data_IF_344072127616
#
_entry.id   IF_344072127616
#
_cell.length_a   1.000
_cell.length_b   1.000
_cell.length_c   1.000
_cell.angle_alpha   90.00
_cell.angle_beta   90.00
_cell.angle_gamma   90.00
#
_symmetry.space_group_name_H-M   'P 1'
#
loop_
_entity.id
_entity.type
_entity.pdbx_description
1 polymer ?
#
# COMPACT_ATOMS: atom_id res chain seq x y z
N UNK A 1 19.83 33.98 -31.39
CA UNK A 1 18.31 33.39 -30.38
C UNK A 1 17.99 32.53 -29.57
N UNK A 2 18.04 33.53 -28.05
CA UNK A 2 17.47 32.50 -27.02
C UNK A 2 16.32 32.33 -27.20
N UNK A 3 16.11 30.92 -27.24
CA UNK A 3 14.92 30.01 -26.80
C UNK A 3 14.66 30.36 -25.33
N UNK A 4 13.39 31.51 -24.90
CA UNK A 4 13.31 31.46 -23.88
C UNK A 4 11.88 30.53 -23.97
N UNK A 5 12.33 29.13 -23.26
CA UNK A 5 12.06 28.36 -22.67
C UNK A 5 10.90 28.34 -21.70
N UNK A 6 9.89 29.21 -21.91
CA UNK A 6 8.63 29.50 -21.44
C UNK A 6 7.72 28.81 -20.48
N UNK A 7 8.28 28.61 -18.85
CA UNK A 7 7.62 27.72 -18.26
C UNK A 7 6.24 27.70 -18.15
N UNK A 8 5.70 26.83 -18.29
CA UNK A 8 4.10 26.94 -18.07
C UNK A 8 3.69 26.83 -16.92
N UNK A 9 2.65 27.65 -16.40
CA UNK A 9 1.75 27.73 -15.15
C UNK A 9 1.91 26.61 -14.74
N UNK A 10 1.59 26.73 -13.24
CA UNK A 10 1.61 25.21 -13.11
C UNK A 10 -0.03 24.46 -13.00
N UNK A 11 -0.98 25.52 -12.68
CA UNK A 11 -1.98 25.75 -12.87
C UNK A 11 -3.01 24.89 -13.74
N UNK A 12 -1.99 25.13 -14.98
CA UNK A 12 -1.95 24.83 -16.45
C UNK A 12 -2.00 23.56 -16.98
N UNK A 13 -0.94 22.57 -15.71
CA UNK A 13 -0.67 21.24 -16.09
C UNK A 13 -1.48 20.22 -15.71
N UNK A 14 -1.26 19.16 -16.95
CA UNK A 14 -2.13 17.92 -16.39
C UNK A 14 -1.11 17.48 -14.71
N UNK A 15 -2.29 16.35 -14.63
CA UNK A 15 -1.65 15.96 -13.22
C UNK A 15 -0.48 15.43 -13.16
N UNK A 16 -0.04 14.45 -14.54
CA UNK A 16 1.17 13.78 -14.60
C UNK A 16 2.64 14.94 -15.20
N UNK A 17 2.32 15.66 -15.49
CA UNK A 17 3.04 17.05 -15.46
C UNK A 17 3.28 17.60 -13.86
N UNK A 18 2.14 17.90 -12.94
CA UNK A 18 2.07 18.30 -11.98
C UNK A 18 3.05 18.05 -10.85
N UNK A 19 3.04 16.20 -11.12
CA UNK A 19 3.51 15.29 -10.71
C UNK A 19 5.57 15.22 -10.83
N UNK A 20 5.33 15.05 -11.77
CA UNK A 20 6.69 15.23 -12.58
C UNK A 20 7.53 16.86 -12.25
N UNK A 21 6.82 17.95 -11.99
CA UNK A 21 7.69 18.66 -11.28
C UNK A 21 7.82 19.20 -10.09
N UNK A 22 6.62 18.46 -9.22
CA UNK A 22 6.85 18.12 -7.87
C UNK A 22 8.27 17.48 -7.51
N UNK A 23 8.01 16.44 -8.12
CA UNK A 23 8.78 15.41 -8.17
C UNK A 23 10.53 15.69 -8.25
N UNK A 24 10.99 16.61 -9.26
CA UNK A 24 12.17 17.09 -9.67
C UNK A 24 12.54 18.33 -8.84
N UNK A 25 11.50 18.86 -8.71
CA UNK A 25 12.26 20.17 -7.56
C UNK A 25 12.34 19.40 -5.91
N UNK A 26 11.42 18.28 -5.63
CA UNK A 26 11.91 17.61 -4.55
C UNK A 26 13.47 16.75 -4.78
N UNK A 27 13.70 16.10 -5.34
CA UNK A 27 15.13 15.07 -6.17
C UNK A 27 16.00 16.52 -5.83
N UNK A 28 15.79 17.43 -6.84
CA UNK A 28 17.21 18.77 -6.75
C UNK A 28 16.99 19.27 -5.24
N UNK A 29 16.13 19.20 -4.19
CA UNK A 29 16.28 19.70 -2.42
C UNK A 29 17.18 18.43 -2.37
N UNK A 30 17.14 17.39 -2.30
CA UNK A 30 17.52 15.98 -1.78
C UNK A 30 18.73 16.36 -2.07
N UNK A 31 19.06 16.49 -3.82
CA UNK A 31 20.77 16.54 -4.08
C UNK A 31 21.51 17.92 -3.35
N UNK A 32 20.57 19.05 -3.21
CA UNK A 32 21.36 20.15 -2.66
C UNK A 32 21.97 19.79 -0.99
N UNK A 33 21.06 18.77 -0.34
CA UNK A 33 21.39 18.49 1.17
C UNK A 33 22.35 17.75 1.00
N UNK A 34 22.27 16.52 -0.32
CA UNK A 34 23.29 15.49 0.39
C UNK A 34 24.70 16.21 -0.22
N UNK A 35 24.99 17.09 -1.15
CA UNK A 35 26.02 17.81 -1.35
C UNK A 35 26.90 18.52 -0.43
N UNK A 36 25.92 19.34 -0.10
CA UNK A 36 26.22 20.35 1.49
C UNK A 36 26.42 19.76 2.87
N UNK A 37 25.64 18.51 3.17
CA UNK A 37 25.80 17.77 4.39
C UNK A 37 27.64 17.27 4.87
N UNK A 38 28.07 17.40 3.77
CA UNK A 38 29.69 17.01 4.08
C UNK A 38 30.57 18.29 4.38
N UNK A 39 30.21 19.76 4.52
CA UNK A 39 30.62 21.03 4.11
C UNK A 39 30.08 21.57 5.31
N UNK A 40 28.77 20.96 5.74
CA UNK A 40 28.06 21.63 7.31
C UNK A 40 28.36 21.13 8.40
N UNK A 41 28.42 19.39 8.16
CA UNK A 41 28.19 18.75 9.78
C UNK A 41 29.66 17.76 9.04
N UNK A 42 29.50 17.03 10.93
CA UNK A 42 30.91 16.22 11.18
C UNK A 42 30.11 14.89 9.95
N UNK A 43 31.47 14.52 9.48
CA UNK A 43 31.32 13.25 8.63
C UNK A 43 31.02 11.88 9.81
N UNK A 44 31.00 12.01 10.97
CA UNK A 44 30.09 10.88 12.05
C UNK A 44 29.18 11.87 12.32
N UNK A 45 28.22 12.54 11.67
CA UNK A 45 26.96 12.80 12.09
C UNK A 45 26.07 12.06 11.01
N UNK A 46 25.10 11.65 11.38
CA UNK A 46 23.95 10.71 10.26
C UNK A 46 22.97 11.60 9.99
N UNK A 47 23.39 12.32 8.67
CA UNK A 47 22.42 13.36 8.53
C UNK A 47 21.10 12.83 7.32
N UNK A 48 20.25 12.72 7.04
CA UNK A 48 19.36 12.12 5.96
C UNK A 48 17.84 12.85 6.17
N UNK A 49 17.87 13.58 4.65
CA UNK A 49 16.64 14.24 4.75
C UNK A 49 15.59 13.41 4.68
N UNK A 50 14.37 13.26 5.82
CA UNK A 50 13.47 12.69 5.54
C UNK A 50 12.37 13.21 4.81
N UNK A 51 11.90 14.32 4.79
CA UNK A 51 10.68 14.79 3.90
C UNK A 51 10.93 16.04 3.86
N UNK A 52 10.12 16.37 2.19
CA UNK A 52 9.88 18.26 2.18
C UNK A 52 8.27 17.93 1.82
N UNK A 53 8.02 19.40 2.40
CA UNK A 53 6.82 19.72 2.52
C UNK A 53 6.89 21.61 2.34
N UNK A 54 5.96 21.45 0.59
CA UNK A 54 5.73 22.68 0.15
C UNK A 54 4.10 22.83 -0.14
N UNK A 55 4.03 24.40 -0.73
CA UNK A 55 2.84 24.54 -0.92
C UNK A 55 3.06 25.33 -2.36
N UNK A 56 2.05 24.81 -3.19
CA UNK A 56 1.78 25.83 -4.42
C UNK A 56 -0.03 25.79 -4.64
N UNK A 57 -0.11 27.32 -5.09
CA UNK A 57 -1.45 27.68 -5.34
C UNK A 57 -2.24 26.98 -3.54
N UNK A 58 -3.57 26.19 -3.77
CA UNK A 58 -4.08 25.87 -2.61
C UNK A 58 -3.69 24.69 -2.21
N UNK A 59 -3.05 23.81 -2.68
CA UNK A 59 -2.58 22.57 -2.52
C UNK A 59 -1.25 22.39 -1.52
N UNK A 60 -1.29 21.65 -0.91
CA UNK A 60 0.23 21.07 -0.25
C UNK A 60 0.58 19.83 -0.58
N UNK A 61 2.02 19.87 -0.40
CA UNK A 61 2.86 18.54 -1.23
C UNK A 61 3.61 17.95 -0.11
N UNK A 62 3.52 16.99 -0.14
CA UNK A 62 4.90 16.08 1.22
C UNK A 62 5.33 15.17 0.43
N UNK A 63 6.39 15.09 0.61
CA UNK A 63 7.02 14.21 -0.20
C UNK A 63 8.29 13.96 0.95
N UNK A 64 7.95 12.20 0.95
CA UNK A 64 8.57 11.71 1.76
C UNK A 64 10.03 10.88 1.07
N UNK A 65 10.82 10.97 1.99
CA UNK A 65 12.45 10.42 1.72
C UNK A 65 12.86 9.30 2.86
N UNK A 66 13.49 8.15 1.99
CA UNK A 66 13.31 7.47 2.36
C UNK A 66 12.98 6.08 2.23
N UNK A 67 13.04 5.02 2.67
CA UNK A 67 12.60 3.63 2.31
C UNK A 67 12.04 3.37 3.15
N UNK A 68 10.51 3.40 3.65
CA UNK A 68 9.27 2.91 3.93
C UNK A 68 10.21 1.58 4.46
N UNK A 69 10.35 0.81 5.57
CA UNK A 69 11.12 0.00 5.89
C UNK A 69 10.66 -1.12 5.51
N UNK A 70 11.52 -2.45 4.22
CA UNK A 70 10.08 -3.45 3.95
C UNK A 70 9.10 -4.08 5.05
N UNK A 71 9.53 -3.86 5.98
CA UNK A 71 8.80 -4.50 7.06
C UNK A 71 7.42 -3.53 7.32
N UNK A 72 7.60 -2.65 7.37
CA UNK A 72 6.65 -1.19 7.33
C UNK A 72 6.01 -1.47 6.38
N UNK A 73 6.57 -1.89 4.87
CA UNK A 73 5.86 -1.44 3.52
C UNK A 73 4.72 -2.70 3.53
N UNK A 74 5.05 -3.92 4.38
CA UNK A 74 4.55 -5.50 4.60
C UNK A 74 3.66 -5.68 5.82
N UNK A 75 3.46 -4.58 6.42
CA UNK A 75 2.82 -4.09 7.68
C UNK A 75 1.79 -2.95 7.29
N UNK A 76 1.84 -2.37 6.09
CA UNK A 76 1.23 -1.62 5.49
C UNK A 76 0.18 -2.48 4.67
N UNK A 77 0.51 -2.93 3.61
CA UNK A 77 -0.07 -4.16 3.02
C UNK A 77 -0.90 -4.97 3.88
N UNK A 78 -0.46 -5.27 4.69
CA UNK A 78 -1.22 -6.64 5.29
C UNK A 78 -2.39 -6.04 6.27
N UNK A 79 -1.92 -5.02 6.57
CA UNK A 79 -3.49 -3.74 7.27
C UNK A 79 -4.81 -3.72 6.53
N UNK A 80 -4.06 -3.47 5.51
CA UNK A 80 -4.88 -3.10 4.16
C UNK A 80 -5.60 -4.48 3.81
N UNK A 81 -5.19 -5.26 3.51
CA UNK A 81 -5.78 -6.99 3.14
C UNK A 81 -6.57 -7.46 4.12
N UNK A 82 -6.27 -7.08 5.51
CA UNK A 82 -7.13 -7.41 6.46
C UNK A 82 -8.52 -6.52 6.37
N UNK A 83 -8.04 -5.64 6.07
CA UNK A 83 -9.19 -4.71 6.27
C UNK A 83 -10.55 -4.93 5.04
N UNK A 84 -9.83 -4.73 3.79
CA UNK A 84 -10.72 -5.58 3.06
C UNK A 84 -11.68 -6.66 3.06
N UNK A 85 -10.71 -7.80 3.28
CA UNK A 85 -11.38 -8.85 3.72
C UNK A 85 -12.45 -8.54 4.86
N UNK A 86 -12.54 -7.94 5.97
CA UNK A 86 -13.71 -7.68 6.97
C UNK A 86 -14.49 -6.49 7.21
N UNK A 87 -13.96 -5.56 6.04
CA UNK A 87 -14.86 -4.67 5.74
C UNK A 87 -15.70 -4.89 4.62
N UNK A 88 -15.55 -6.28 3.42
CA UNK A 88 -16.14 -6.51 2.14
C UNK A 88 -16.29 -5.51 1.49
N UNK A 89 -15.21 -4.51 1.38
CA UNK A 89 -14.86 -3.36 0.38
C UNK A 89 -14.70 -4.28 -1.34
N UNK A 90 -15.40 -3.78 -2.28
CA UNK A 90 -15.52 -4.00 -3.58
C UNK A 90 -14.19 -3.18 -3.70
N UNK A 91 -13.32 -4.26 -5.13
CA UNK A 91 -12.24 -4.08 -6.26
C UNK A 91 -12.18 -2.36 -6.66
N UNK A 92 -13.53 -2.03 -6.93
CA UNK A 92 -13.91 -0.65 -7.54
C UNK A 92 -14.10 0.32 -6.29
N UNK A 93 -14.48 0.06 -5.31
CA UNK A 93 -13.89 1.18 -3.88
C UNK A 93 -12.82 0.99 -3.53
N UNK A 94 -11.78 -0.04 -3.60
CA UNK A 94 -10.43 0.47 -3.18
C UNK A 94 -9.97 1.03 -3.96
N UNK A 95 -10.20 1.04 -5.21
CA UNK A 95 -9.50 1.55 -6.06
C UNK A 95 -9.65 3.12 -6.23
N UNK A 96 -10.75 3.61 -5.96
CA UNK A 96 -11.44 5.22 -5.74
C UNK A 96 -10.83 5.63 -4.00
N UNK A 97 -10.13 4.48 -3.35
CA UNK A 97 -9.52 5.39 -2.58
C UNK A 97 -8.24 5.34 -2.47
N UNK A 98 -7.30 4.44 -2.94
CA UNK A 98 -5.92 4.68 -3.43
C UNK A 98 -5.80 5.21 -4.33
N UNK A 99 -6.77 6.40 -5.32
CA UNK A 99 -6.52 7.51 -6.03
C UNK A 99 -6.24 9.09 -5.04
N UNK A 100 -6.93 8.61 -3.83
CA UNK A 100 -7.14 10.07 -2.89
C UNK A 100 -6.31 9.95 -2.13
N UNK A 101 -6.08 8.77 -1.52
CA UNK A 101 -4.93 8.45 -0.56
C UNK A 101 -4.14 7.87 -0.84
N UNK A 102 -3.09 7.87 0.46
CA UNK A 102 -1.52 6.82 -0.21
C UNK A 102 -1.40 5.83 0.42
N UNK A 103 -2.79 5.10 -0.25
CA UNK A 103 -2.66 3.41 0.20
C UNK A 103 -1.65 2.66 -1.68
N UNK A 104 -1.14 1.23 -1.08
CA UNK A 104 -0.61 1.12 -1.96
C UNK A 104 -1.57 0.32 -3.19
N UNK A 105 -0.78 0.58 -4.46
CA UNK A 105 -1.19 0.17 -5.64
C UNK A 105 -2.02 -1.64 -5.10
N UNK A 106 -3.37 -1.80 -5.74
CA UNK A 106 -4.50 -2.87 -6.14
C UNK A 106 -3.45 -4.36 -6.67
N UNK A 107 -2.17 -4.13 -7.50
CA UNK A 107 -1.41 -5.07 -7.41
C UNK A 107 -0.71 -5.99 -6.58
N UNK A 108 -0.12 -4.89 -5.69
CA UNK A 108 0.57 -5.49 -4.55
C UNK A 108 -0.12 -6.33 -3.47
N UNK A 109 -1.65 -5.41 -3.37
CA UNK A 109 -2.97 -6.24 -2.39
C UNK A 109 -3.11 -7.32 -3.20
N UNK A 110 -3.34 -7.66 -4.45
CA UNK A 110 -3.93 -8.36 -5.10
C UNK A 110 -2.71 -9.86 -4.49
N UNK A 111 -1.55 -9.68 -4.60
CA UNK A 111 -0.50 -10.87 -4.74
C UNK A 111 0.19 -11.23 -3.42
N UNK A 112 -0.66 -10.12 -2.51
CA UNK A 112 -0.40 -10.10 -1.11
C UNK A 112 -1.78 -11.38 -0.69
N UNK A 113 -3.14 -11.19 -0.98
CA UNK A 113 -3.82 -12.01 -0.82
C UNK A 113 -3.92 -13.54 -1.40
N UNK A 114 -2.99 -13.19 -2.72
CA UNK A 114 -2.88 -15.05 -2.87
C UNK A 114 -1.98 -15.79 -2.35
N UNK A 115 -0.97 -14.95 -1.65
CA UNK A 115 0.45 -15.22 -1.21
C UNK A 115 -0.43 -15.76 0.40
N UNK A 116 -1.27 -15.12 0.71
CA UNK A 116 -2.17 -15.25 2.19
C UNK A 116 -2.72 -16.41 1.60
N UNK A 117 -4.01 -16.57 0.87
CA UNK A 117 -4.61 -17.87 0.41
C UNK A 117 -3.85 -18.88 0.36
N UNK A 118 -2.71 -19.27 -0.51
CA UNK A 118 -1.82 -19.85 -0.79
C UNK A 118 -1.70 -20.51 0.78
N UNK A 119 -0.88 -20.29 1.60
CA UNK A 119 -0.51 -20.34 2.88
C UNK A 119 -1.39 -20.99 3.29
N UNK A 120 -3.03 -20.49 3.64
CA UNK A 120 -3.70 -20.71 4.60
C UNK A 120 -4.17 -22.33 3.74
N UNK A 121 -4.49 -22.48 2.44
CA UNK A 121 -4.72 -23.94 1.52
C UNK A 121 -3.52 -24.86 2.46
N UNK A 122 -2.48 -24.24 2.75
CA UNK A 122 -1.69 -25.62 3.40
C UNK A 122 -1.69 -26.26 4.47
N UNK A 123 -2.97 -25.36 5.87
CA UNK A 123 -3.05 -25.40 6.99
C UNK A 123 -4.53 -25.78 6.73
N UNK A 124 -5.27 -25.45 5.88
CA UNK A 124 -6.84 -25.98 6.06
C UNK A 124 -7.42 -26.09 4.35
N UNK A 125 -6.90 -27.82 4.32
CA UNK A 125 -7.49 -28.60 3.71
C UNK A 125 -9.05 -28.00 2.88
N UNK A 126 -9.19 -27.44 2.00
CA UNK A 126 -10.13 -27.14 0.90
C UNK A 126 -10.63 -28.69 0.14
N UNK A 127 -11.31 -29.01 0.35
CA UNK A 127 -11.98 -29.79 -0.22
C UNK A 127 -13.63 -29.72 -1.15
N UNK A 128 -13.25 -29.77 -2.45
CA UNK A 128 -14.30 -29.26 -3.36
C UNK A 128 -15.22 -30.44 -3.82
N UNK A 129 -16.39 -30.44 -3.21
CA UNK A 129 -17.41 -31.42 -2.99
C UNK A 129 -18.42 -31.18 -4.27
N UNK A 130 -19.18 -32.30 -5.20
CA UNK A 130 -19.99 -31.74 -5.93
C UNK A 130 -21.11 -32.60 -5.35
N UNK A 131 -22.38 -31.63 -5.42
CA UNK A 131 -23.31 -31.51 -4.95
C UNK A 131 -24.38 -32.26 -5.62
N UNK A 132 -23.90 -32.35 -6.68
CA UNK A 132 -25.11 -32.94 -7.48
C UNK A 132 -24.81 -34.86 -8.05
N UNK A 133 -23.45 -34.82 -6.98
CA UNK A 133 -23.17 -36.51 -6.89
C UNK A 133 -23.37 -37.07 -5.77
N UNK A 134 -24.41 -38.25 -5.42
CA UNK A 134 -24.26 -38.69 -3.77
C UNK A 134 -22.64 -38.88 -3.01
N UNK A 135 -22.22 -37.59 -2.22
CA UNK A 135 -21.59 -37.64 -1.71
C UNK A 135 -21.65 -38.49 -0.48
N UNK A 136 -20.96 -39.90 -0.50
CA UNK A 136 -21.12 -40.78 0.81
C UNK A 136 -19.92 -40.20 1.83
N UNK A 137 -20.28 -39.35 2.95
CA UNK A 137 -19.61 -38.78 3.97
C UNK A 137 -18.98 -39.59 4.83
N UNK A 138 -17.81 -40.20 5.43
CA UNK A 138 -17.72 -41.03 6.69
C UNK A 138 -18.57 -40.24 7.83
N UNK A 139 -18.88 -41.62 8.78
CA UNK A 139 -20.03 -41.19 9.88
C UNK A 139 -18.68 -40.16 10.58
N UNK A 140 -18.89 -39.13 10.94
CA UNK A 140 -17.78 -38.17 12.26
C UNK A 140 -17.97 -38.93 12.87
N UNK A 141 -16.74 -39.45 13.58
CA UNK A 141 -16.70 -40.24 14.80
C UNK A 141 -15.54 -39.62 15.62
N UNK A 142 -15.83 -38.29 15.66
CA UNK A 142 -14.70 -37.37 16.39
C UNK A 142 -16.05 -36.53 17.39
N UNK A 143 -15.51 -36.52 18.81
CA UNK A 143 -16.17 -35.67 19.63
C UNK A 143 -15.92 -34.31 19.38
N UNK A 144 -17.25 -33.69 19.60
CA UNK A 144 -17.24 -32.44 19.06
C UNK A 144 -16.71 -31.31 19.65
N UNK A 145 -15.90 -30.50 19.26
CA UNK A 145 -14.65 -29.65 20.06
C UNK A 145 -15.27 -28.26 20.92
N UNK A 146 -16.94 -28.29 19.86
CA UNK A 146 -17.81 -27.33 20.71
C UNK A 146 -19.01 -27.84 21.43
N UNK A 147 -19.03 -27.86 22.67
CA UNK A 147 -20.01 -28.34 23.34
C UNK A 147 -21.10 -27.43 23.95
N UNK A 148 -20.91 -26.16 23.55
CA UNK A 148 -21.83 -25.18 24.53
C UNK A 148 -23.33 -24.69 23.50
N UNK A 149 -24.10 -25.27 24.16
CA UNK A 149 -25.54 -25.36 23.88
C UNK A 149 -25.87 -23.69 23.19
N UNK A 150 -25.36 -22.71 23.46
CA UNK A 150 -26.18 -21.36 23.40
C UNK A 150 -25.38 -20.77 21.46
N UNK A 151 -24.02 -22.01 21.29
CA UNK A 151 -24.00 -22.02 19.91
C UNK A 151 -24.39 -22.90 18.94
N UNK A 152 -24.74 -23.70 19.29
CA UNK A 152 -25.37 -24.78 18.93
C UNK A 152 -27.15 -24.98 18.17
N UNK A 153 -27.38 -24.02 19.00
CA UNK A 153 -29.20 -23.93 18.96
C UNK A 153 -29.38 -22.42 18.17
N UNK A 154 -28.39 -21.49 17.61
CA UNK A 154 -29.15 -20.58 16.87
C UNK A 154 -28.47 -21.03 15.73
#
# INVERSE_FOLDING_TARGET
MSLDLKIRPFDELGNSQKRHKILGLSQHVLDIVEKEKGNTFHPDDQIKLKQIKFETYDDIYEINFGKLGKIEEMKKIEAVVKSLDRGHISREAYRSLAQIEDLSRENVICDSRQKINAEMKKKVPMTLVDLLQPTAFEPITGNPDITDSTIIMN
#
